data_IF_901398561098
#
_entry.id   IF_901398561098
#
_cell.length_a   1.000
_cell.length_b   1.000
_cell.length_c   1.000
_cell.angle_alpha   90.00
_cell.angle_beta   90.00
_cell.angle_gamma   90.00
#
_symmetry.space_group_name_H-M   'P 1'
#
loop_
_entity.id
_entity.type
_entity.pdbx_description
1 polymer ?
#
# COMPACT_ATOMS: atom_id res chain seq x y z
N UNK A 1 -9.18 -52.84 34.43
CA UNK A 1 -7.92 -52.28 33.48
C UNK A 1 -8.05 -53.59 32.50
N UNK A 2 -8.85 -53.28 31.30
CA UNK A 2 -8.86 -53.97 30.13
C UNK A 2 -10.10 -53.18 29.59
N UNK A 3 -8.69 -52.28 28.39
CA UNK A 3 -9.64 -51.43 27.54
C UNK A 3 -10.04 -52.28 26.27
N UNK A 4 -11.40 -52.26 26.52
CA UNK A 4 -12.70 -52.22 25.27
C UNK A 4 -12.47 -51.21 24.04
N UNK A 5 -11.88 -51.58 23.47
CA UNK A 5 -11.18 -50.63 22.26
C UNK A 5 -12.26 -51.04 21.33
N UNK A 6 -13.28 -50.46 21.57
CA UNK A 6 -14.19 -50.69 20.24
C UNK A 6 -14.05 -50.28 18.97
N UNK A 7 -14.26 -51.12 18.18
CA UNK A 7 -14.31 -50.65 17.01
C UNK A 7 -15.52 -50.16 16.42
N UNK A 8 -14.96 -49.15 15.33
CA UNK A 8 -16.06 -48.53 14.68
C UNK A 8 -17.56 -49.65 14.07
N UNK A 9 -18.65 -49.59 14.55
CA UNK A 9 -19.93 -50.13 14.28
C UNK A 9 -20.12 -50.82 12.63
N UNK A 10 -19.51 -49.54 11.91
CA UNK A 10 -19.31 -49.66 10.29
C UNK A 10 -18.99 -50.67 9.35
N UNK A 11 -18.40 -51.52 10.16
CA UNK A 11 -18.25 -52.92 9.68
C UNK A 11 -16.30 -52.64 8.95
N UNK A 12 -16.24 -51.18 9.02
CA UNK A 12 -14.57 -50.32 8.72
C UNK A 12 -13.03 -51.50 9.43
N UNK A 13 -13.05 -51.98 10.78
CA UNK A 13 -12.37 -52.00 11.36
C UNK A 13 -11.16 -51.48 12.23
N UNK A 14 -11.43 -50.25 12.06
CA UNK A 14 -10.84 -48.58 12.44
C UNK A 14 -11.74 -48.51 14.05
N UNK A 15 -11.10 -47.67 15.03
CA UNK A 15 -11.80 -47.09 16.19
C UNK A 15 -12.50 -46.10 15.72
N UNK A 16 -13.65 -46.26 16.52
CA UNK A 16 -14.76 -45.11 16.29
C UNK A 16 -13.92 -43.71 15.83
N UNK A 17 -13.52 -43.10 16.41
CA UNK A 17 -13.07 -41.72 16.87
C UNK A 17 -12.00 -41.46 15.58
N UNK A 18 -11.28 -42.59 14.67
CA UNK A 18 -11.01 -42.50 13.36
C UNK A 18 -11.69 -42.66 12.30
N UNK A 19 -12.64 -43.05 12.53
CA UNK A 19 -13.78 -43.64 11.35
C UNK A 19 -15.10 -42.58 11.04
N UNK A 20 -15.96 -43.35 12.09
CA UNK A 20 -17.40 -42.41 11.32
C UNK A 20 -17.26 -40.69 12.76
N UNK A 21 -16.60 -40.80 13.48
CA UNK A 21 -16.51 -39.80 14.42
C UNK A 21 -14.93 -38.92 13.83
N UNK A 22 -14.41 -39.10 12.93
CA UNK A 22 -13.13 -38.08 12.25
C UNK A 22 -13.68 -37.28 11.43
N UNK A 23 -14.78 -37.03 10.74
CA UNK A 23 -15.16 -35.94 9.93
C UNK A 23 -16.90 -35.87 10.13
N UNK A 24 -17.66 -35.74 11.73
CA UNK A 24 -18.58 -35.52 11.99
C UNK A 24 -18.64 -33.55 11.58
N UNK A 25 -18.63 -32.80 10.51
CA UNK A 25 -18.76 -31.53 11.00
C UNK A 25 -19.99 -31.58 11.71
N UNK A 26 -19.88 -30.80 13.05
CA UNK A 26 -20.83 -30.71 13.98
C UNK A 26 -21.27 -29.24 13.24
N UNK A 27 -22.10 -29.37 12.38
CA UNK A 27 -22.89 -28.11 11.75
C UNK A 27 -23.60 -27.74 13.17
N UNK A 28 -23.30 -26.26 13.59
CA UNK A 28 -23.62 -25.78 14.97
C UNK A 28 -25.23 -24.73 13.59
N UNK A 29 -26.54 -25.57 13.91
CA UNK A 29 -27.59 -25.27 13.75
C UNK A 29 -27.63 -23.76 14.12
N UNK A 30 -27.40 -23.35 15.18
CA UNK A 30 -27.54 -21.98 15.40
C UNK A 30 -26.58 -20.85 14.41
N UNK A 31 -25.62 -21.38 14.54
CA UNK A 31 -24.66 -20.60 13.74
C UNK A 31 -25.60 -20.28 12.07
N UNK A 32 -25.98 -21.29 11.69
CA UNK A 32 -26.29 -21.78 10.37
C UNK A 32 -27.32 -20.73 10.08
N UNK A 33 -28.28 -20.79 11.40
CA UNK A 33 -29.68 -19.90 11.16
C UNK A 33 -28.65 -18.08 10.96
N UNK A 34 -27.62 -18.07 11.82
CA UNK A 34 -27.29 -16.55 11.45
C UNK A 34 -26.85 -16.05 10.39
N UNK A 35 -26.07 -17.24 9.58
CA UNK A 35 -25.47 -17.59 8.44
C UNK A 35 -26.19 -17.34 7.31
N UNK A 36 -28.06 -17.88 7.37
CA UNK A 36 -29.17 -17.84 6.46
C UNK A 36 -29.20 -16.45 6.55
N UNK A 37 -29.81 -15.53 8.06
CA UNK A 37 -30.05 -14.35 8.03
C UNK A 37 -29.64 -12.97 7.82
N UNK A 38 -28.38 -13.49 7.78
CA UNK A 38 -26.98 -12.65 7.19
C UNK A 38 -27.42 -12.13 5.77
N UNK A 39 -27.16 -13.14 4.93
CA UNK A 39 -27.73 -13.51 3.57
C UNK A 39 -28.72 -12.57 3.44
N UNK A 40 -29.84 -13.24 3.65
CA UNK A 40 -31.61 -12.43 3.64
C UNK A 40 -31.12 -10.90 4.27
N UNK A 41 -30.66 -10.65 5.40
CA UNK A 41 -30.39 -9.03 5.55
C UNK A 41 -29.50 -8.55 4.18
N UNK A 42 -28.40 -8.98 3.72
CA UNK A 42 -27.85 -7.99 2.91
C UNK A 42 -28.94 -8.05 1.64
N UNK A 43 -29.79 -8.73 1.13
CA UNK A 43 -30.39 -8.59 0.01
C UNK A 43 -31.41 -7.64 0.24
N UNK A 44 -32.37 -7.43 1.21
CA UNK A 44 -32.98 -6.68 2.16
C UNK A 44 -32.53 -5.67 1.88
N UNK A 45 -30.96 -4.69 2.32
CA UNK A 45 -30.25 -3.47 2.32
C UNK A 45 -29.90 -3.00 0.57
N UNK A 46 -29.42 -4.67 -0.04
CA UNK A 46 -29.69 -4.27 -1.75
C UNK A 46 -30.91 -3.39 -1.80
N UNK A 47 -32.27 -4.32 -1.53
CA UNK A 47 -33.48 -3.65 -2.29
C UNK A 47 -33.73 -2.02 -1.65
N UNK A 48 -33.33 -1.97 -0.10
CA UNK A 48 -33.35 -0.68 0.48
C UNK A 48 -33.15 0.11 -0.01
N UNK A 49 -31.94 -0.15 -1.01
CA UNK A 49 -30.80 0.82 -1.43
C UNK A 49 -31.61 1.66 -2.46
N UNK A 50 -32.59 0.78 -3.33
CA UNK A 50 -33.25 0.27 -4.72
C UNK A 50 -33.93 1.76 -4.44
N UNK A 51 -34.67 1.95 -3.47
CA UNK A 51 -35.92 3.09 -3.61
C UNK A 51 -35.35 4.43 -4.06
N UNK A 52 -36.69 5.04 -5.16
CA UNK A 52 -36.25 6.38 -5.30
C UNK A 52 -35.68 7.47 -4.40
N UNK A 53 -35.54 7.65 -3.19
CA UNK A 53 -35.82 8.68 -1.87
C UNK A 53 -34.38 8.53 -1.76
N UNK A 54 -33.45 7.13 -2.13
CA UNK A 54 -31.93 6.65 -1.66
C UNK A 54 -30.98 6.61 -2.92
N UNK A 55 -31.99 6.34 -3.93
CA UNK A 55 -31.05 6.85 -5.28
C UNK A 55 -30.34 7.70 -5.71
N UNK A 56 -31.94 8.82 -5.84
CA UNK A 56 -31.61 9.83 -5.64
C UNK A 56 -30.30 11.00 -5.26
N UNK A 57 -29.99 10.00 -3.90
CA UNK A 57 -28.64 10.47 -3.11
C UNK A 57 -27.10 9.75 -3.41
N UNK A 58 -27.59 8.89 -4.42
CA UNK A 58 -26.29 8.07 -4.84
C UNK A 58 -25.30 9.25 -5.55
N UNK A 59 -25.40 10.27 -6.43
CA UNK A 59 -24.64 10.79 -7.26
C UNK A 59 -23.82 11.85 -6.20
N UNK A 60 -24.61 12.32 -4.94
CA UNK A 60 -23.74 13.18 -3.88
C UNK A 60 -23.15 12.25 -3.06
N UNK A 61 -23.14 10.90 -3.15
CA UNK A 61 -23.10 10.26 -2.04
C UNK A 61 -21.62 9.77 -2.81
N UNK A 62 -21.36 9.19 -3.81
CA UNK A 62 -20.23 9.09 -4.77
C UNK A 62 -19.21 10.10 -5.02
N UNK A 63 -19.51 11.25 -5.29
CA UNK A 63 -18.64 12.95 -4.79
C UNK A 63 -18.24 12.46 -4.16
N UNK A 64 -18.98 12.93 -2.75
CA UNK A 64 -18.18 12.68 -1.70
C UNK A 64 -17.63 11.54 -0.76
N UNK A 65 -17.78 10.53 -1.36
CA UNK A 65 -16.91 9.13 -1.77
C UNK A 65 -15.31 9.81 -2.34
N UNK A 66 -15.68 9.98 -3.49
CA UNK A 66 -14.33 10.18 -4.16
C UNK A 66 -13.71 11.04 -4.02
N UNK A 67 -13.92 12.10 -3.00
CA UNK A 67 -13.17 13.46 -2.29
C UNK A 67 -12.00 13.60 -3.34
N UNK A 68 -12.53 14.08 -4.63
CA UNK A 68 -11.66 14.72 -5.59
C UNK A 68 -12.13 15.71 -6.20
N UNK A 69 -11.80 17.18 -5.76
CA UNK A 69 -12.21 18.56 -6.29
C UNK A 69 -11.76 18.63 -7.94
N UNK A 70 -11.18 18.02 -8.37
CA UNK A 70 -11.35 17.41 -9.98
C UNK A 70 -12.05 17.21 -10.69
N UNK A 71 -12.96 16.35 -9.94
CA UNK A 71 -14.19 15.24 -10.27
C UNK A 71 -15.05 16.25 -10.45
N UNK A 72 -15.82 16.60 -12.31
CA UNK A 72 -17.21 17.02 -12.13
C UNK A 72 -17.97 16.01 -12.80
N UNK A 73 -19.25 16.35 -12.15
CA UNK A 73 -20.88 15.58 -12.28
C UNK A 73 -20.58 15.10 -13.72
N UNK A 74 -20.43 15.56 -14.59
CA UNK A 74 -20.31 15.10 -16.19
C UNK A 74 -19.26 14.53 -16.38
N UNK A 75 -18.14 13.62 -15.58
CA UNK A 75 -16.97 13.20 -15.61
C UNK A 75 -17.67 11.55 -14.88
N UNK A 76 -18.56 11.28 -14.39
CA UNK A 76 -19.11 10.42 -13.66
C UNK A 76 -20.02 9.76 -14.80
N UNK A 77 -19.32 8.90 -15.61
CA UNK A 77 -20.58 7.98 -16.58
C UNK A 77 -20.26 6.47 -15.62
N UNK A 78 -21.25 5.87 -15.16
CA UNK A 78 -21.56 4.67 -15.01
C UNK A 78 -20.89 3.26 -15.57
N UNK A 79 -21.02 3.67 -16.99
CA UNK A 79 -19.75 2.66 -17.44
C UNK A 79 -18.38 2.50 -17.39
N UNK A 80 -18.19 3.71 -17.10
CA UNK A 80 -16.86 4.38 -16.71
C UNK A 80 -16.24 3.02 -15.16
N UNK A 81 -17.19 3.10 -13.85
CA UNK A 81 -17.00 2.55 -12.95
C UNK A 81 -17.03 0.81 -12.85
N UNK A 82 -15.75 0.40 -12.31
CA UNK A 82 -15.32 -1.28 -12.36
C UNK A 82 -16.14 -1.56 -10.90
N UNK A 83 -16.51 -2.65 -11.12
CA UNK A 83 -17.35 -3.38 -10.02
C UNK A 83 -16.37 -3.31 -8.36
N UNK A 84 -15.27 -3.56 -8.54
CA UNK A 84 -14.69 -3.36 -7.03
C UNK A 84 -14.63 -2.30 -6.83
N UNK A 85 -14.22 -0.87 -7.66
CA UNK A 85 -14.57 0.46 -7.32
C UNK A 85 -16.61 0.15 -6.71
N UNK A 86 -16.94 -0.19 -7.52
CA UNK A 86 -18.61 0.14 -7.08
C UNK A 86 -18.91 -0.83 -5.81
N UNK A 87 -18.40 -1.78 -5.71
CA UNK A 87 -18.56 -2.60 -4.61
C UNK A 87 -17.98 -1.79 -3.03
N UNK A 88 -16.47 -0.89 -3.25
CA UNK A 88 -16.14 -0.41 -2.28
C UNK A 88 -17.04 0.62 -1.90
N UNK A 89 -17.33 2.19 -2.50
CA UNK A 89 -18.52 2.44 -2.56
C UNK A 89 -19.67 2.43 -1.78
N UNK A 90 -20.43 1.04 -2.25
CA UNK A 90 -21.05 0.74 -1.85
C UNK A 90 -21.46 -0.23 -0.11
N UNK A 91 -20.32 -0.51 0.01
CA UNK A 91 -19.63 -0.55 1.78
C UNK A 91 -19.78 0.52 2.07
N UNK A 92 -19.11 1.15 1.74
CA UNK A 92 -19.34 2.54 2.04
C UNK A 92 -20.30 3.44 2.66
N UNK A 93 -21.24 3.16 1.65
CA UNK A 93 -22.57 3.72 1.43
C UNK A 93 -23.48 3.26 2.30
N UNK A 94 -24.17 1.93 3.01
CA UNK A 94 -24.37 0.98 3.45
C UNK A 94 -24.03 1.83 4.84
N UNK A 95 -22.69 1.54 5.59
CA UNK A 95 -22.08 1.32 6.73
C UNK A 95 -21.79 2.60 7.21
N UNK A 96 -21.20 3.75 6.57
CA UNK A 96 -21.13 5.30 6.94
C UNK A 96 -21.50 6.22 6.36
N UNK A 97 -22.31 6.31 5.11
CA UNK A 97 -22.67 7.46 4.81
C UNK A 97 -23.97 7.74 5.41
N UNK A 98 -23.90 9.07 5.85
CA UNK A 98 -25.17 9.81 6.25
C UNK A 98 -26.15 10.15 5.40
N UNK A 99 -27.37 9.58 5.30
CA UNK A 99 -28.75 10.29 3.97
C UNK A 99 -28.55 11.58 4.18
N UNK A 100 -28.45 12.50 3.47
CA UNK A 100 -29.17 14.01 3.52
C UNK A 100 -30.18 14.68 3.70
N UNK A 101 -31.35 13.73 3.81
CA UNK A 101 -32.33 14.09 4.27
C UNK A 101 -32.38 13.38 5.60
N UNK A 102 -31.81 12.60 6.09
CA UNK A 102 -32.24 12.28 7.71
C UNK A 102 -31.08 12.38 8.49
N UNK A 103 -30.13 12.29 8.01
CA UNK A 103 -28.66 12.72 8.54
C UNK A 103 -28.14 11.17 9.38
N UNK A 104 -29.23 9.88 9.22
CA UNK A 104 -29.15 8.55 9.37
C UNK A 104 -28.42 7.93 8.56
N UNK A 105 -27.15 6.65 8.84
CA UNK A 105 -26.96 5.67 8.24
C UNK A 105 -28.18 5.18 7.20
N UNK A 106 -27.60 4.71 6.26
CA UNK A 106 -28.57 3.50 5.47
C UNK A 106 -29.26 2.27 6.74
N UNK A 107 -28.59 1.80 7.43
CA UNK A 107 -28.42 0.98 8.25
C UNK A 107 -29.43 1.40 9.42
N UNK A 108 -29.40 2.33 10.00
CA UNK A 108 -29.76 2.95 10.81
C UNK A 108 -31.68 3.37 10.43
N UNK A 109 -31.38 4.15 9.45
CA UNK A 109 -32.97 4.03 8.76
C UNK A 109 -33.53 3.31 8.47
N UNK A 110 -33.01 1.79 7.80
CA UNK A 110 -33.22 0.77 7.57
C UNK A 110 -33.92 -0.04 8.68
N UNK A 111 -33.35 -0.12 10.04
CA UNK A 111 -33.54 -0.55 11.76
C UNK A 111 -34.83 0.29 11.39
N UNK A 112 -34.78 1.78 11.52
CA UNK A 112 -36.11 2.02 11.93
C UNK A 112 -37.28 1.83 11.61
N UNK A 113 -37.60 1.61 10.25
CA UNK A 113 -38.53 1.30 9.33
C UNK A 113 -38.70 -0.23 9.33
N UNK A 114 -38.16 -1.14 9.43
CA UNK A 114 -38.12 -2.76 9.41
C UNK A 114 -38.14 -3.29 10.47
N UNK A 115 -37.11 -2.54 11.52
CA UNK A 115 -36.67 -3.77 12.70
C UNK A 115 -37.68 -4.26 13.39
N UNK A 116 -39.16 -3.88 13.30
CA UNK A 116 -40.12 -4.44 13.98
C UNK A 116 -40.83 -6.20 13.45
N UNK A 117 -40.67 -5.62 12.05
CA UNK A 117 -40.43 -6.84 10.87
C UNK A 117 -39.55 -7.54 10.79
N UNK A 118 -38.53 -7.22 11.30
CA UNK A 118 -37.46 -8.65 11.09
C UNK A 118 -37.33 -9.27 12.32
N UNK A 119 -36.95 -10.44 12.45
CA UNK A 119 -36.54 -11.67 13.00
C UNK A 119 -35.60 -11.46 14.29
N UNK A 120 -35.84 -12.52 15.07
CA UNK A 120 -34.98 -11.99 16.08
C UNK A 120 -33.24 -12.04 15.47
N UNK A 121 -32.95 -12.99 15.16
CA UNK A 121 -31.70 -13.09 14.29
C UNK A 121 -31.35 -12.02 13.63
N UNK A 122 -31.78 -11.08 12.76
CA UNK A 122 -31.49 -10.50 11.87
C UNK A 122 -31.50 -9.24 12.61
N UNK A 123 -32.60 -8.96 13.38
CA UNK A 123 -32.83 -7.89 14.65
C UNK A 123 -31.14 -7.81 15.32
N UNK A 124 -30.68 -9.29 15.64
CA UNK A 124 -29.61 -8.54 16.47
C UNK A 124 -28.13 -8.75 15.83
N UNK A 125 -28.25 -9.37 14.36
CA UNK A 125 -27.02 -9.33 13.63
C UNK A 125 -26.85 -7.29 13.35
N UNK A 126 -28.29 -7.06 12.66
CA UNK A 126 -28.41 -5.69 12.11
C UNK A 126 -28.18 -4.46 13.68
N UNK A 127 -28.10 -4.58 14.91
CA UNK A 127 -27.72 -3.97 16.43
C UNK A 127 -26.07 -4.41 16.27
N UNK A 128 -25.95 -5.54 16.09
CA UNK A 128 -24.27 -5.41 15.63
C UNK A 128 -23.56 -5.02 14.66
N UNK A 129 -24.25 -4.27 13.46
CA UNK A 129 -23.93 -3.60 12.22
C UNK A 129 -23.67 -2.75 12.69
N UNK A 130 -24.64 -1.86 13.05
CA UNK A 130 -24.64 -0.58 13.33
C UNK A 130 -23.84 0.07 14.14
N UNK A 131 -22.86 -1.03 15.37
CA UNK A 131 -22.01 -0.88 16.19
C UNK A 131 -20.59 -0.62 15.08
N UNK A 132 -20.37 -1.32 13.95
CA UNK A 132 -19.33 -1.38 13.19
C UNK A 132 -18.66 -0.34 12.66
N UNK A 133 -17.39 -0.56 12.57
CA UNK A 133 -16.37 0.40 12.13
C UNK A 133 -15.42 -0.37 11.13
N UNK A 134 -15.10 0.89 9.92
CA UNK A 134 -13.61 0.48 9.34
C UNK A 134 -12.37 0.63 10.12
N UNK A 135 -11.43 -0.34 10.18
CA UNK A 135 -10.40 0.11 10.66
C UNK A 135 -9.00 -0.97 10.17
N UNK A 136 -8.22 -0.62 10.93
CA UNK A 136 -7.06 -1.50 9.91
C UNK A 136 -6.06 -3.01 10.78
N UNK A 137 -5.73 -4.00 10.32
CA UNK A 137 -5.16 -5.19 10.99
C UNK A 137 -3.89 -5.44 10.55
N UNK A 138 -3.11 -6.04 11.33
CA UNK A 138 -2.36 -7.12 11.03
C UNK A 138 -2.51 -8.16 10.97
N UNK A 139 -2.24 -9.15 10.35
CA UNK A 139 -2.76 -10.09 10.10
C UNK A 139 -1.73 -11.32 10.47
N UNK A 140 -2.18 -11.87 11.82
CA UNK A 140 -1.32 -12.28 12.90
C UNK A 140 -0.79 -14.22 11.88
N UNK A 141 -1.80 -14.99 11.74
CA UNK A 141 -1.80 -15.70 11.08
C UNK A 141 -3.31 -16.55 10.64
N UNK A 142 -3.08 -17.53 9.07
CA UNK A 142 -4.16 -17.93 8.27
C UNK A 142 -4.11 -19.35 8.46
N UNK A 143 -5.40 -19.69 8.66
CA UNK A 143 -5.82 -20.76 8.54
C UNK A 143 -6.54 -21.03 7.09
N UNK A 144 -6.03 -21.68 6.35
CA UNK A 144 -6.02 -22.30 4.80
C UNK A 144 -7.27 -22.36 4.68
N UNK A 145 -8.03 -21.76 3.56
CA UNK A 145 -9.39 -21.85 3.06
C UNK A 145 -10.63 -21.85 4.11
N UNK A 146 -10.28 -21.67 5.69
CA UNK A 146 -11.10 -21.23 6.48
C UNK A 146 -11.28 -19.44 7.36
N UNK A 147 -10.29 -18.94 7.11
CA UNK A 147 -10.09 -17.73 7.44
C UNK A 147 -8.60 -17.07 8.11
N UNK A 148 -8.71 -16.16 9.13
CA UNK A 148 -7.32 -15.87 9.66
C UNK A 148 -7.48 -15.13 10.92
N UNK A 149 -6.34 -15.05 11.79
CA UNK A 149 -6.37 -14.33 12.82
C UNK A 149 -5.81 -13.09 12.59
N UNK A 150 -6.46 -12.05 13.10
CA UNK A 150 -6.50 -10.57 12.57
C UNK A 150 -6.02 -10.12 13.83
N UNK A 151 -4.82 -8.85 13.90
CA UNK A 151 -5.16 -7.84 15.12
C UNK A 151 -4.88 -6.61 14.88
N UNK A 152 -5.93 -5.73 15.63
CA UNK A 152 -5.98 -4.02 15.59
C UNK A 152 -5.01 -3.59 15.82
N UNK A 153 -4.67 -3.16 15.16
CA UNK A 153 -3.33 -2.63 15.04
C UNK A 153 -2.93 -1.10 15.80
N UNK A 154 -4.59 -0.69 16.65
CA UNK A 154 -4.67 0.59 16.87
C UNK A 154 -5.19 -0.04 18.80
N UNK A 155 -5.92 -1.02 18.51
CA UNK A 155 -6.48 -1.65 20.35
C UNK A 155 -5.33 -2.56 20.51
N UNK A 156 -4.82 -3.42 19.54
CA UNK A 156 -4.02 -4.36 20.09
C UNK A 156 -4.83 -6.12 20.28
N UNK A 157 -6.42 -5.89 19.82
CA UNK A 157 -6.94 -6.88 19.80
C UNK A 157 -7.02 -7.93 19.01
N UNK A 158 -7.26 -9.45 19.08
CA UNK A 158 -6.97 -10.26 18.03
C UNK A 158 -7.93 -11.13 17.90
N UNK A 159 -8.80 -10.90 17.03
CA UNK A 159 -9.76 -11.33 16.20
C UNK A 159 -9.83 -12.50 15.46
N UNK A 160 -10.48 -13.97 15.09
CA UNK A 160 -10.33 -15.01 14.76
C UNK A 160 -11.91 -14.66 13.23
N UNK A 161 -11.21 -14.36 12.30
CA UNK A 161 -12.50 -13.77 10.62
C UNK A 161 -12.13 -15.27 9.70
N UNK A 162 -13.71 -15.34 9.83
CA UNK A 162 -13.47 -16.69 8.93
C UNK A 162 -14.29 -16.31 7.48
N UNK A 163 -13.09 -16.60 6.55
CA UNK A 163 -13.34 -16.00 5.41
C UNK A 163 -12.31 -16.84 4.25
N UNK A 164 -12.98 -17.27 3.58
CA UNK A 164 -11.90 -18.70 2.95
C UNK A 164 -11.56 -18.20 1.60
N UNK A 165 -12.17 -16.63 1.24
CA UNK A 165 -11.61 -16.33 0.06
C UNK A 165 -10.54 -15.22 0.35
N UNK A 166 -10.44 -14.39 1.51
CA UNK A 166 -9.47 -13.72 1.99
C UNK A 166 -8.07 -14.65 2.73
N UNK A 167 -8.65 -16.07 3.47
CA UNK A 167 -7.58 -16.97 3.57
C UNK A 167 -6.50 -17.68 2.36
N UNK A 168 -6.64 -17.41 0.81
CA UNK A 168 -5.98 -17.57 0.15
C UNK A 168 -4.80 -16.60 -0.79
N UNK A 169 -5.96 -15.36 -0.28
CA UNK A 169 -5.12 -14.08 -0.85
C UNK A 169 -4.23 -13.27 0.07
N UNK A 170 -4.24 -13.34 2.09
CA UNK A 170 -3.96 -12.62 2.37
C UNK A 170 -1.73 -13.59 2.70
N UNK A 171 -1.40 -12.96 3.46
CA UNK A 171 -0.32 -13.33 3.97
C UNK A 171 -0.17 -12.79 5.47
N UNK A 172 0.44 -13.22 6.10
CA UNK A 172 1.29 -13.05 7.51
C UNK A 172 1.72 -12.12 7.40
N UNK A 173 1.84 -10.79 8.43
CA UNK A 173 1.90 -9.64 8.66
C UNK A 173 1.73 -8.62 7.64
N UNK A 174 0.50 -9.18 6.67
CA UNK A 174 -0.15 -8.31 5.93
C UNK A 174 -0.93 -6.92 6.62
N UNK A 175 -0.83 -5.87 6.50
CA UNK A 175 -1.83 -4.58 7.11
C UNK A 175 -2.78 -4.37 6.11
N UNK A 176 -4.00 -4.52 6.55
CA UNK A 176 -5.69 -5.01 5.97
C UNK A 176 -6.39 -3.75 6.47
N UNK A 177 -6.75 -2.72 5.76
CA UNK A 177 -8.09 -2.16 5.89
C UNK A 177 -9.15 -2.84 5.46
N UNK A 178 -9.74 -2.73 6.32
CA UNK A 178 -11.29 -3.84 6.33
C UNK A 178 -12.63 -3.50 7.23
N UNK A 179 -14.04 -3.96 7.48
CA UNK A 179 -14.52 -3.81 8.42
C UNK A 179 -15.05 -5.22 8.73
N UNK A 180 -15.39 -5.45 9.86
CA UNK A 180 -15.48 -6.94 10.88
C UNK A 180 -16.96 -6.99 10.96
N UNK A 181 -17.69 -7.60 10.30
CA UNK A 181 -18.81 -8.03 10.79
C UNK A 181 -19.59 -8.89 11.49
N UNK A 182 -19.95 -9.20 12.59
CA UNK A 182 -20.23 -10.30 13.65
C UNK A 182 -21.70 -10.72 13.41
N UNK A 183 -21.78 -11.96 12.98
CA UNK A 183 -23.10 -13.07 12.49
C UNK A 183 -23.10 -14.39 13.66
N UNK A 184 -23.52 -13.65 14.41
CA UNK A 184 -23.77 -14.78 15.49
C UNK A 184 -22.45 -14.74 16.77
N UNK A 185 -21.95 -16.14 16.40
CA UNK A 185 -20.35 -16.33 17.13
C UNK A 185 -19.46 -16.05 16.26
N UNK A 186 -19.28 -15.90 14.88
CA UNK A 186 -18.57 -15.86 14.02
C UNK A 186 -17.98 -14.20 13.61
N UNK A 187 -17.18 -14.15 13.36
CA UNK A 187 -17.04 -12.41 12.77
C UNK A 187 -16.50 -12.68 11.16
N UNK A 188 -16.83 -12.10 10.33
CA UNK A 188 -16.38 -12.21 9.04
C UNK A 188 -16.26 -10.62 7.84
N UNK A 189 -15.18 -10.36 7.20
CA UNK A 189 -15.25 -9.22 6.60
C UNK A 189 -16.21 -8.99 5.73
N UNK A 190 -16.51 -7.82 5.44
CA UNK A 190 -17.68 -7.40 5.17
C UNK A 190 -18.04 -7.63 3.62
N UNK A 191 -16.69 -7.84 2.88
CA UNK A 191 -16.75 -8.62 1.37
C UNK A 191 -15.10 -7.51 0.59
N UNK A 192 -15.31 -6.16 1.18
CA UNK A 192 -14.18 -5.02 1.14
C UNK A 192 -13.02 -5.61 1.42
N UNK A 193 -12.10 -5.50 1.07
CA UNK A 193 -10.30 -5.73 1.99
C UNK A 193 -9.82 -5.07 1.15
N UNK A 194 -8.64 -4.06 1.95
CA UNK A 194 -7.41 -3.01 1.06
C UNK A 194 -6.33 -3.86 1.97
N UNK A 195 -5.23 -4.35 1.40
CA UNK A 195 -4.40 -5.04 1.19
C UNK A 195 -3.17 -4.09 1.19
N UNK A 196 -2.06 -3.76 2.58
CA UNK A 196 -1.15 -3.00 2.15
C UNK A 196 0.35 -3.35 2.83
N UNK A 197 1.58 -3.20 2.13
CA UNK A 197 2.80 -3.93 2.92
C UNK A 197 2.73 -3.74 4.08
N UNK A 198 3.70 -4.26 5.23
CA UNK A 198 3.76 -3.98 6.99
C UNK A 198 4.42 -2.59 6.54
N UNK A 199 5.28 -2.03 6.16
CA UNK A 199 5.91 -1.27 5.95
C UNK A 199 5.05 0.29 6.31
N UNK A 200 3.55 0.10 5.87
CA UNK A 200 2.68 1.06 6.15
C UNK A 200 2.06 1.06 7.35
N UNK A 201 2.52 0.20 8.49
CA UNK A 201 1.75 0.06 9.71
C UNK A 201 2.11 1.72 10.37
N UNK A 202 3.18 2.09 11.06
CA UNK A 202 3.77 2.85 11.36
C UNK A 202 3.46 4.17 11.05
N UNK A 203 3.27 3.99 9.52
CA UNK A 203 2.50 5.79 8.82
C UNK A 203 1.46 5.68 8.88
N UNK A 204 0.69 5.19 9.05
CA UNK A 204 -1.16 4.26 9.20
C UNK A 204 -1.05 4.77 11.00
N UNK A 205 -0.40 4.27 11.70
CA UNK A 205 -0.99 4.74 13.21
C UNK A 205 -0.71 5.89 13.18
N UNK A 206 0.48 6.81 13.22
CA UNK A 206 1.12 7.91 12.46
C UNK A 206 0.21 8.89 12.82
N UNK A 207 -0.61 8.58 11.20
CA UNK A 207 -1.51 9.17 10.77
C UNK A 207 -2.79 9.45 11.58
N UNK A 208 -3.62 8.77 11.70
CA UNK A 208 -4.09 7.98 12.62
C UNK A 208 -4.29 9.06 13.69
N UNK A 209 -3.61 8.90 14.31
CA UNK A 209 -3.13 9.00 15.85
C UNK A 209 -3.07 10.37 16.15
N UNK A 210 -2.36 11.17 14.89
CA UNK A 210 -2.69 12.47 14.47
C UNK A 210 -4.22 13.30 14.16
N UNK A 211 -4.97 12.38 13.22
CA UNK A 211 -5.81 12.86 12.74
C UNK A 211 -7.27 13.39 14.09
N UNK A 212 -6.96 11.74 14.95
CA UNK A 212 -7.72 11.65 16.21
C UNK A 212 -7.21 12.27 17.21
N UNK A 213 -6.26 13.26 17.45
CA UNK A 213 -5.85 14.09 18.08
C UNK A 213 -6.90 15.89 17.48
N UNK A 214 -7.00 15.86 16.37
CA UNK A 214 -7.74 17.09 15.96
C UNK A 214 -9.05 16.63 15.81
N UNK A 215 -9.41 15.56 15.84
CA UNK A 215 -11.05 15.13 16.31
C UNK A 215 -11.55 15.80 17.57
N UNK A 216 -10.35 15.03 18.49
CA UNK A 216 -10.60 15.47 19.91
C UNK A 216 -10.64 16.74 20.19
N UNK A 217 -10.41 17.72 19.65
CA UNK A 217 -9.95 19.16 19.71
C UNK A 217 -11.31 19.84 19.16
N UNK A 218 -11.97 19.14 18.35
CA UNK A 218 -13.22 19.89 16.94
C UNK A 218 -13.97 19.35 17.94
N UNK A 219 -14.37 18.73 18.40
CA UNK A 219 -15.80 17.81 18.41
C UNK A 219 -15.42 17.55 20.17
N UNK A 220 -14.54 17.15 21.21
CA UNK A 220 -14.49 17.43 22.57
C UNK A 220 -13.37 16.14 22.83
N UNK A 221 -13.14 16.61 24.13
CA UNK A 221 -11.91 16.01 24.60
C UNK A 221 -12.45 14.32 25.00
N UNK A 222 -13.59 14.25 25.08
CA UNK A 222 -13.96 12.95 25.82
C UNK A 222 -14.31 12.46 25.02
N UNK A 223 -14.08 12.46 23.65
CA UNK A 223 -14.48 11.56 22.49
C UNK A 223 -13.77 10.37 22.10
N UNK A 224 -14.39 8.97 21.70
CA UNK A 224 -13.32 7.63 21.86
C UNK A 224 -12.60 7.41 20.24
N UNK A 225 -11.78 6.48 20.07
CA UNK A 225 -11.37 5.94 19.13
C UNK A 225 -12.87 5.89 18.02
N UNK A 226 -13.18 4.84 18.68
CA UNK A 226 -14.80 3.82 17.69
C UNK A 226 -15.33 5.30 17.64
N UNK A 227 -15.62 6.49 18.35
CA UNK A 227 -16.80 7.42 17.33
C UNK A 227 -15.93 8.45 16.26
N UNK A 228 -14.50 8.48 16.53
CA UNK A 228 -13.99 8.73 15.46
C UNK A 228 -13.89 7.85 14.10
N UNK A 229 -13.63 6.47 14.52
CA UNK A 229 -13.94 5.69 13.29
C UNK A 229 -14.71 5.58 12.77
N UNK A 230 -16.01 5.76 13.37
CA UNK A 230 -17.56 5.65 12.92
C UNK A 230 -17.80 6.88 12.18
N UNK A 231 -17.53 7.83 12.75
CA UNK A 231 -17.57 9.62 11.57
C UNK A 231 -16.70 9.38 10.51
N UNK A 232 -15.23 8.87 10.36
CA UNK A 232 -14.67 9.48 9.46
C UNK A 232 -13.42 8.65 9.30
N UNK A 233 -13.54 7.34 9.71
CA UNK A 233 -12.70 6.08 9.59
C UNK A 233 -12.59 5.39 8.54
N UNK A 234 -13.79 5.41 7.42
CA UNK A 234 -13.40 5.41 5.98
C UNK A 234 -12.63 6.18 5.08
N UNK A 235 -12.37 8.08 5.60
CA UNK A 235 -11.44 8.62 5.14
C UNK A 235 -10.12 8.32 4.97
N UNK A 236 -9.86 7.44 6.09
CA UNK A 236 -8.35 7.21 5.99
C UNK A 236 -8.32 6.05 5.48
N UNK A 237 -9.20 5.12 5.31
CA UNK A 237 -8.91 4.15 3.82
C UNK A 237 -8.53 4.64 2.65
N UNK A 238 -9.78 5.48 2.56
CA UNK A 238 -8.64 6.62 0.92
C UNK A 238 -7.72 7.37 1.23
N UNK A 239 -7.35 8.12 2.09
CA UNK A 239 -6.19 8.95 2.40
C UNK A 239 -4.93 7.86 2.05
N UNK A 240 -5.05 6.81 2.71
CA UNK A 240 -4.09 5.85 2.14
C UNK A 240 -3.73 5.25 1.38
N UNK A 241 -4.89 4.53 0.83
CA UNK A 241 -5.21 4.20 -0.67
C UNK A 241 -4.09 5.41 -1.58
N UNK A 242 -4.67 6.65 -1.50
CA UNK A 242 -4.12 7.53 -2.46
C UNK A 242 -2.64 7.80 -2.20
N UNK A 243 -1.65 7.47 -0.54
CA UNK A 243 -0.61 7.73 -0.50
C UNK A 243 -0.16 6.04 -1.61
N UNK A 244 -0.80 5.29 -1.24
CA UNK A 244 -0.36 3.80 -1.28
C UNK A 244 -0.08 4.16 -3.03
N UNK A 245 -0.89 4.97 -3.52
CA UNK A 245 -0.84 4.51 -5.27
C UNK A 245 0.06 5.76 -5.72
N UNK A 246 -0.15 7.13 -5.14
CA UNK A 246 0.58 8.17 -5.35
C UNK A 246 1.67 8.62 -4.56
N UNK A 247 2.85 7.37 -4.12
CA UNK A 247 3.66 7.88 -3.32
C UNK A 247 4.46 8.89 -3.22
N UNK A 248 4.52 10.07 -2.54
CA UNK A 248 5.04 11.15 -2.59
C UNK A 248 6.78 10.48 -2.01
N UNK A 249 7.37 10.95 -2.70
CA UNK A 249 9.16 10.32 -2.95
C UNK A 249 9.14 11.80 -2.28
N UNK A 250 9.80 11.81 -1.06
CA UNK A 250 11.01 13.01 -0.01
C UNK A 250 12.15 12.75 -0.18
N UNK A 251 12.88 14.20 -0.72
CA UNK A 251 13.97 14.03 -0.72
C UNK A 251 14.25 13.66 0.77
N UNK A 252 15.83 13.14 1.04
CA UNK A 252 16.43 13.41 2.47
C UNK A 252 16.39 14.96 3.33
N UNK A 253 16.32 15.67 2.65
CA UNK A 253 15.90 17.35 3.61
C UNK A 253 14.06 17.49 3.47
N UNK A 254 13.04 16.44 3.38
CA UNK A 254 11.79 16.48 3.34
C UNK A 254 11.13 17.34 1.93
N UNK A 255 11.73 17.73 1.34
CA UNK A 255 10.96 18.41 0.10
C UNK A 255 10.93 17.07 -1.21
N UNK A 256 10.07 17.07 -1.87
CA UNK A 256 9.30 16.73 -2.97
C UNK A 256 10.30 16.15 -3.73
N UNK A 257 10.47 14.91 -4.04
CA UNK A 257 11.34 14.87 -4.69
C UNK A 257 10.92 14.98 -6.59
N UNK A 258 11.51 15.65 -7.11
CA UNK A 258 11.59 15.96 -8.82
C UNK A 258 12.86 15.91 -9.54
N UNK A 259 12.85 15.67 -10.66
CA UNK A 259 13.90 16.11 -11.67
C UNK A 259 13.83 17.27 -11.82
N UNK A 260 14.59 18.17 -11.88
CA UNK A 260 14.54 19.97 -11.92
C UNK A 260 16.06 19.80 -12.58
N UNK A 261 16.04 20.31 -14.05
CA UNK A 261 17.12 21.04 -14.47
C UNK A 261 16.99 22.49 -14.64
N UNK A 262 17.89 23.20 -14.87
CA UNK A 262 18.10 24.42 -15.45
C UNK A 262 19.33 24.36 -16.45
N UNK A 263 19.27 25.60 -17.50
CA UNK A 263 19.54 25.17 -18.83
C UNK A 263 19.90 27.10 -19.00
N UNK A 264 21.30 26.88 -19.13
CA UNK A 264 22.38 28.48 -18.95
C UNK A 264 22.98 28.07 -20.53
N UNK A 265 23.01 29.55 -21.07
CA UNK A 265 24.17 29.63 -22.15
C UNK A 265 25.12 30.60 -21.73
N UNK A 266 26.52 30.26 -22.15
CA UNK A 266 27.61 30.38 -21.62
C UNK A 266 28.34 31.10 -22.65
N UNK A 267 28.88 32.84 -22.18
CA UNK A 267 29.26 33.24 -23.06
C UNK A 267 30.93 33.29 -23.26
N UNK A 268 31.98 32.48 -22.51
CA UNK A 268 32.88 31.98 -22.20
C UNK A 268 33.56 31.03 -21.36
N UNK A 269 33.88 29.57 -22.02
CA UNK A 269 33.76 28.55 -21.45
C UNK A 269 35.21 29.21 -20.29
N UNK A 270 36.08 29.14 -20.30
CA UNK A 270 36.81 29.24 -19.76
C UNK A 270 37.21 30.19 -18.35
N UNK A 271 36.66 31.29 -18.87
CA UNK A 271 36.27 32.51 -17.42
C UNK A 271 35.09 31.50 -16.22
N UNK A 272 34.34 30.87 -17.46
CA UNK A 272 32.88 30.28 -16.68
C UNK A 272 33.87 29.60 -15.17
N UNK A 273 34.68 28.11 -16.56
CA UNK A 273 35.06 27.28 -15.42
C UNK A 273 36.03 27.64 -14.48
N UNK A 274 36.80 28.90 -14.20
CA UNK A 274 37.73 29.33 -13.43
C UNK A 274 36.89 30.05 -12.35
N UNK A 275 35.69 30.75 -12.47
CA UNK A 275 34.57 30.98 -11.89
C UNK A 275 34.38 29.39 -10.27
N UNK A 276 33.45 28.66 -11.69
CA UNK A 276 33.01 27.35 -11.09
C UNK A 276 33.93 26.49 -9.68
N UNK A 277 35.28 26.27 -10.70
CA UNK A 277 36.37 25.92 -9.41
C UNK A 277 36.49 26.82 -8.46
N UNK A 278 36.21 28.03 -7.87
CA UNK A 278 36.65 28.95 -6.96
C UNK A 278 35.21 29.05 -6.03
N UNK A 279 33.96 28.59 -6.27
CA UNK A 279 33.00 28.29 -5.72
C UNK A 279 32.87 26.93 -4.56
N UNK A 280 33.10 27.40 -3.09
CA UNK A 280 33.80 26.48 -1.98
C UNK A 280 32.88 25.46 -2.24
N UNK A 281 31.34 25.21 -2.55
CA UNK A 281 30.14 24.41 -2.36
C UNK A 281 29.87 23.56 -3.46
N UNK A 282 31.01 23.75 -4.61
CA UNK A 282 30.84 22.79 -5.67
C UNK A 282 32.48 22.24 -5.69
N UNK A 283 32.54 20.41 -6.30
CA UNK A 283 33.62 19.52 -6.11
C UNK A 283 33.03 18.60 -7.48
N UNK A 284 34.33 19.38 -8.38
CA UNK A 284 34.36 19.19 -9.57
C UNK A 284 34.68 17.21 -9.20
N UNK A 285 33.89 16.56 -10.66
CA UNK A 285 34.01 15.47 -10.21
C UNK A 285 35.22 14.69 -10.73
N UNK A 286 35.84 13.90 -10.49
CA UNK A 286 36.73 12.90 -11.51
C UNK A 286 36.53 12.12 -12.39
N UNK A 287 36.72 12.17 -13.60
CA UNK A 287 36.21 12.19 -14.62
C UNK A 287 35.50 12.02 -15.86
N UNK A 288 35.48 13.66 -15.68
CA UNK A 288 35.24 14.79 -17.08
C UNK A 288 36.36 14.56 -18.07
N UNK A 289 35.51 14.46 -19.23
CA UNK A 289 36.77 14.76 -20.51
C UNK A 289 36.78 16.16 -21.22
N UNK A 290 37.58 16.93 -21.56
CA UNK A 290 37.61 18.06 -21.39
C UNK A 290 36.70 18.87 -22.62
N UNK A 291 35.25 17.96 -23.03
CA UNK A 291 34.69 18.82 -23.36
C UNK A 291 33.36 18.61 -22.42
N UNK A 292 33.44 18.11 -21.00
CA UNK A 292 32.33 18.14 -20.74
C UNK A 292 33.00 18.11 -19.12
N UNK A 293 32.23 19.30 -18.28
CA UNK A 293 32.67 18.98 -16.85
C UNK A 293 31.68 19.06 -15.88
N UNK A 294 31.63 17.94 -14.87
CA UNK A 294 30.55 17.94 -14.18
C UNK A 294 31.30 18.58 -12.36
N UNK A 295 30.29 19.22 -11.92
CA UNK A 295 30.73 19.68 -10.57
C UNK A 295 29.54 19.17 -9.70
N UNK A 296 29.58 18.37 -8.40
CA UNK A 296 29.06 17.83 -7.47
C UNK A 296 28.68 19.13 -6.55
N UNK A 297 27.10 19.70 -6.32
CA UNK A 297 26.84 20.83 -5.31
C UNK A 297 26.33 19.86 -4.04
N UNK A 298 27.11 20.76 -2.75
CA UNK A 298 27.23 19.97 -1.57
C UNK A 298 26.11 21.18 -0.54
N UNK A 299 25.23 20.97 -0.16
CA UNK A 299 24.40 21.61 1.23
C UNK A 299 25.03 21.46 2.42
N UNK A 300 24.83 21.98 3.69
CA UNK A 300 25.27 21.28 4.84
C UNK A 300 23.98 20.75 4.92
N UNK A 301 24.26 19.24 5.58
CA UNK A 301 23.24 18.51 6.26
C UNK A 301 23.91 17.13 6.33
N UNK A 302 23.21 16.20 7.06
CA UNK A 302 23.60 14.40 6.93
C UNK A 302 23.57 14.13 5.78
N UNK A 303 23.24 14.81 4.82
CA UNK A 303 23.67 14.02 3.18
C UNK A 303 24.30 14.55 2.86
N UNK A 304 25.26 14.00 1.41
CA UNK A 304 25.94 14.97 0.55
C UNK A 304 25.86 15.29 -0.67
N UNK A 305 24.66 14.80 -1.43
CA UNK A 305 24.23 15.28 -2.46
C UNK A 305 23.40 15.93 -3.08
N UNK A 306 23.27 17.05 -3.35
CA UNK A 306 22.14 18.03 -3.50
C UNK A 306 21.88 18.84 -5.01
N UNK A 307 22.48 17.62 -6.21
CA UNK A 307 22.37 18.03 -7.58
C UNK A 307 23.93 18.12 -8.06
N UNK A 308 24.03 18.42 -9.43
CA UNK A 308 25.26 18.82 -10.07
C UNK A 308 24.92 19.76 -10.92
N UNK A 309 26.05 19.86 -11.20
CA UNK A 309 26.29 21.44 -12.33
C UNK A 309 27.08 20.97 -13.75
N UNK A 310 26.59 21.05 -14.33
CA UNK A 310 27.37 20.23 -16.33
C UNK A 310 27.72 21.42 -16.62
N UNK A 311 29.31 21.37 -17.08
CA UNK A 311 29.59 22.73 -17.72
C UNK A 311 30.30 21.95 -19.23
N UNK A 312 29.38 22.20 -20.66
CA UNK A 312 29.72 22.24 -21.98
C UNK A 312 30.84 23.57 -22.56
N UNK A 313 30.67 23.45 -23.86
CA UNK A 313 31.94 24.48 -24.68
C UNK A 313 30.56 25.85 -24.42
N UNK A 314 29.62 25.73 -24.58
CA UNK A 314 28.22 26.52 -24.72
C UNK A 314 27.45 26.71 -23.44
N UNK A 315 26.86 25.44 -22.95
CA UNK A 315 25.70 25.69 -21.78
C UNK A 315 26.23 24.99 -20.53
N UNK A 316 25.95 25.62 -19.43
CA UNK A 316 25.72 24.96 -18.66
C UNK A 316 24.48 24.46 -17.92
N UNK A 317 24.32 22.86 -17.26
CA UNK A 317 23.10 22.74 -16.81
C UNK A 317 23.33 22.47 -15.70
N UNK A 318 22.15 23.04 -14.54
CA UNK A 318 21.96 21.96 -13.22
C UNK A 318 20.97 21.73 -13.15
N UNK A 319 21.17 20.34 -12.68
CA UNK A 319 20.55 19.77 -12.39
C UNK A 319 20.08 18.86 -10.53
N UNK A 320 19.32 19.00 -10.41
CA UNK A 320 18.74 19.20 -8.86
C UNK A 320 17.35 18.36 -8.43
N UNK A 321 17.55 18.01 -7.51
CA UNK A 321 16.36 16.67 -6.92
C UNK A 321 14.57 17.17 -6.66
N UNK A 322 14.94 18.41 -6.09
CA UNK A 322 13.71 19.12 -5.52
C UNK A 322 13.96 21.18 -6.22
N UNK A 323 12.79 21.57 -6.59
CA UNK A 323 12.41 22.59 -6.70
C UNK A 323 13.10 23.60 -5.82
N UNK A 324 12.97 23.62 -4.39
CA UNK A 324 13.73 24.60 -3.32
C UNK A 324 15.16 24.40 -3.95
N UNK A 325 16.11 23.37 -4.15
CA UNK A 325 17.01 22.85 -4.46
C UNK A 325 17.69 24.04 -6.18
N UNK A 326 16.82 23.42 -6.62
CA UNK A 326 17.24 24.06 -8.24
C UNK A 326 17.09 25.63 -7.75
N UNK A 327 15.99 26.21 -7.39
CA UNK A 327 16.24 27.61 -6.76
C UNK A 327 17.83 28.21 -5.98
N UNK A 328 17.98 27.33 -5.02
CA UNK A 328 19.53 27.79 -4.25
C UNK A 328 20.27 27.36 -5.37
N UNK A 329 20.43 26.71 -6.13
CA UNK A 329 21.62 26.33 -7.28
C UNK A 329 21.91 27.62 -8.15
N UNK A 330 20.46 27.73 -9.08
CA UNK A 330 20.77 28.98 -9.80
C UNK A 330 20.75 30.09 -9.73
N UNK A 331 20.45 30.69 -8.30
CA UNK A 331 20.70 31.84 -7.43
C UNK A 331 22.45 32.04 -7.20
N UNK A 332 22.71 30.92 -6.84
CA UNK A 332 24.41 30.46 -6.50
C UNK A 332 25.02 30.90 -8.07
N UNK A 333 24.70 30.55 -8.98
CA UNK A 333 24.89 30.62 -10.12
C UNK A 333 25.01 31.80 -10.90
N UNK A 334 23.87 32.63 -11.03
CA UNK A 334 23.45 34.20 -11.44
C UNK A 334 24.47 34.28 -10.45
N UNK A 335 24.44 34.68 -9.42
CA UNK A 335 25.25 35.38 -8.96
C UNK A 335 26.61 35.94 -9.09
N UNK A 336 27.41 34.54 -9.18
CA UNK A 336 28.62 33.86 -8.72
C UNK A 336 29.16 33.92 -10.54
N UNK A 337 28.55 33.70 -11.38
CA UNK A 337 28.85 33.94 -12.83
C UNK A 337 28.12 35.00 -13.57
N UNK A 338 27.56 35.94 -12.84
CA UNK A 338 26.96 37.23 -13.44
C UNK A 338 27.97 37.61 -14.52
N UNK A 339 27.03 38.22 -15.67
CA UNK A 339 27.46 38.82 -16.82
C UNK A 339 28.35 37.31 -17.53
N UNK A 340 28.33 36.39 -17.56
CA UNK A 340 28.67 35.14 -18.49
C UNK A 340 27.73 34.19 -18.56
N UNK A 341 26.85 33.83 -18.10
CA UNK A 341 25.42 32.79 -17.92
C UNK A 341 24.32 33.67 -18.59
N UNK A 342 23.43 33.25 -19.46
CA UNK A 342 22.18 33.77 -19.69
C UNK A 342 21.25 32.43 -19.26
N UNK A 343 20.00 32.84 -18.49
CA UNK A 343 19.40 31.08 -17.83
C UNK A 343 18.16 31.44 -19.61
N UNK A 344 18.05 29.90 -19.80
CA UNK A 344 17.13 29.54 -21.06
C UNK A 344 16.26 28.99 -21.18
N UNK A 345 15.84 28.02 -20.06
CA UNK A 345 14.95 27.12 -19.59
C UNK A 345 14.90 26.56 -18.34
N UNK A 346 13.76 25.86 -17.91
CA UNK A 346 13.73 25.09 -16.67
C UNK A 346 13.02 23.98 -17.45
N UNK A 347 13.49 22.86 -17.08
CA UNK A 347 12.86 21.53 -17.20
C UNK A 347 12.34 20.86 -15.84
N UNK A 348 11.51 20.53 -15.52
CA UNK A 348 11.21 19.49 -14.65
C UNK A 348 10.52 18.63 -14.96
N UNK A 349 10.72 17.68 -14.39
CA UNK A 349 10.37 15.77 -14.37
C UNK A 349 9.42 15.33 -13.35
N UNK A 350 8.49 15.76 -13.05
CA UNK A 350 8.37 14.72 -11.62
C UNK A 350 8.60 13.42 -11.74
N UNK A 351 8.72 12.70 -10.93
CA UNK A 351 9.23 11.55 -10.49
C UNK A 351 8.10 10.51 -10.78
N UNK A 352 6.76 11.18 -10.71
CA UNK A 352 5.79 9.91 -11.07
C UNK A 352 5.35 9.96 -12.21
N UNK A 353 6.04 11.36 -13.37
CA UNK A 353 5.93 11.18 -14.90
C UNK A 353 6.72 9.99 -15.49
N UNK A 354 8.14 9.93 -14.68
CA UNK A 354 8.79 8.65 -15.24
C UNK A 354 8.76 7.22 -14.68
N UNK A 355 7.70 7.17 -13.64
CA UNK A 355 7.14 5.94 -12.98
C UNK A 355 5.69 5.39 -14.39
N UNK A 356 5.26 6.76 -14.36
CA UNK A 356 4.12 6.54 -15.63
C UNK A 356 4.32 6.37 -17.35
N UNK A 357 5.74 5.52 -17.29
CA UNK A 357 5.62 4.79 -18.34
C UNK A 357 4.50 3.80 -18.33
N UNK A 358 3.75 3.24 -19.21
CA UNK A 358 2.58 2.55 -18.70
C UNK A 358 3.05 1.33 -18.08
N UNK A 359 2.35 0.42 -17.24
CA UNK A 359 2.22 -1.06 -16.85
C UNK A 359 1.02 -0.60 -18.11
N UNK A 360 1.08 -0.99 -19.59
CA UNK A 360 -0.10 -1.34 -20.35
C UNK A 360 -0.79 -2.52 -19.76
N UNK A 361 -1.99 -2.57 -19.34
CA UNK A 361 -3.35 -2.86 -18.84
C UNK A 361 -3.23 -5.20 -19.20
N UNK A 362 -3.47 -5.42 -18.51
CA UNK A 362 -3.85 -7.11 -18.21
C UNK A 362 -4.60 -7.51 -19.22
N UNK A 363 -3.75 -7.92 -19.91
CA UNK A 363 -3.22 -9.25 -20.42
C UNK A 363 -2.31 -10.14 -19.29
N UNK A 364 -2.33 -11.24 -19.75
CA UNK A 364 -1.26 -12.54 -19.11
C UNK A 364 0.32 -11.89 -19.89
N UNK A 365 0.96 -11.08 -19.65
CA UNK A 365 2.18 -10.27 -19.95
C UNK A 365 3.39 -10.92 -20.15
N UNK A 366 3.21 -12.28 -21.19
CA UNK A 366 4.50 -12.73 -21.77
C UNK A 366 5.64 -11.58 -22.15
N UNK A 367 5.82 -10.28 -21.84
CA UNK A 367 6.50 -10.02 -21.93
C UNK A 367 7.85 -9.50 -21.20
N UNK A 368 9.09 -9.49 -21.99
CA UNK A 368 10.21 -9.79 -21.17
C UNK A 368 10.32 -8.06 -21.35
N UNK A 369 12.01 -7.80 -20.25
CA UNK A 369 11.93 -6.55 -20.79
C UNK A 369 12.65 -5.80 -21.43
N UNK A 370 12.69 -4.76 -22.29
CA UNK A 370 12.83 -3.84 -23.32
C UNK A 370 14.44 -4.45 -23.95
N UNK A 371 14.39 -4.50 -24.56
CA UNK A 371 15.68 -5.28 -25.15
C UNK A 371 16.38 -6.85 -25.19
N UNK A 372 15.46 -7.31 -23.86
CA UNK A 372 16.16 -8.97 -23.55
C UNK A 372 14.85 -10.06 -24.35
N UNK A 373 16.17 -10.85 -25.38
CA UNK A 373 15.47 -11.61 -26.12
C UNK A 373 14.51 -13.09 -26.20
N UNK A 374 14.99 -13.37 -24.76
CA UNK A 374 14.29 -14.72 -24.29
C UNK A 374 14.65 -14.78 -22.59
N UNK A 375 13.32 -15.61 -22.02
CA UNK A 375 13.84 -15.11 -20.32
C UNK A 375 14.97 -16.20 -20.28
N UNK A 376 16.03 -16.93 -20.82
CA UNK A 376 17.19 -18.02 -20.52
C UNK A 376 17.96 -16.37 -20.54
N UNK A 377 18.07 -15.32 -21.31
CA UNK A 377 18.64 -14.13 -21.39
C UNK A 377 18.19 -13.24 -20.10
N UNK A 378 17.30 -13.44 -19.65
CA UNK A 378 16.71 -12.56 -18.66
C UNK A 378 17.19 -12.97 -17.27
N UNK A 379 17.72 -14.62 -17.27
CA UNK A 379 17.54 -15.38 -16.18
C UNK A 379 19.33 -15.19 -15.69
N UNK A 380 20.12 -15.19 -16.80
CA UNK A 380 21.39 -14.71 -17.43
C UNK A 380 21.81 -13.13 -17.08
N UNK A 381 21.29 -12.36 -16.83
CA UNK A 381 21.06 -10.77 -16.81
C UNK A 381 20.96 -10.91 -15.03
N UNK A 382 19.78 -11.31 -14.97
CA UNK A 382 19.73 -11.44 -13.10
C UNK A 382 20.68 -12.67 -12.40
N UNK A 383 21.04 -13.15 -13.10
CA UNK A 383 22.16 -14.11 -12.31
C UNK A 383 23.60 -13.07 -12.41
N UNK A 384 23.98 -12.68 -13.05
CA UNK A 384 25.07 -11.39 -13.49
C UNK A 384 24.87 -10.32 -12.56
N UNK A 385 23.72 -10.01 -12.27
CA UNK A 385 23.21 -8.72 -11.33
C UNK A 385 23.14 -9.00 -9.77
N UNK A 386 22.74 -10.72 -9.57
CA UNK A 386 23.02 -10.97 -8.27
C UNK A 386 24.64 -11.40 -7.64
N UNK A 387 24.95 -11.86 -8.50
CA UNK A 387 26.54 -12.17 -8.39
C UNK A 387 26.97 -11.15 -8.17
N UNK A 388 26.54 -9.85 -8.74
CA UNK A 388 27.94 -8.24 -7.87
C UNK A 388 26.90 -7.89 -6.86
N UNK A 389 25.53 -8.48 -6.50
CA UNK A 389 24.66 -7.67 -5.21
C UNK A 389 25.04 -8.02 -4.43
N UNK A 390 25.30 -9.57 -4.29
CA UNK A 390 26.27 -10.18 -2.73
C UNK A 390 27.48 -9.19 -2.43
N UNK A 391 27.91 -8.33 -2.62
CA UNK A 391 29.03 -8.16 -2.60
C UNK A 391 28.90 -6.44 -2.40
N UNK A 392 27.73 -6.06 -2.74
CA UNK A 392 27.30 -4.84 -2.75
C UNK A 392 27.12 -3.94 -1.52
N UNK A 393 27.12 -2.95 -0.81
CA UNK A 393 26.92 -2.98 0.46
C UNK A 393 25.65 -2.69 0.72
N UNK A 394 24.93 -2.95 1.53
CA UNK A 394 23.51 -2.47 1.64
C UNK A 394 22.69 -1.93 2.98
N UNK A 395 21.97 -0.19 2.69
CA UNK A 395 21.79 0.30 3.56
C UNK A 395 20.84 -0.21 5.23
N UNK A 396 20.67 -1.12 4.38
CA UNK A 396 19.47 -2.32 5.49
C UNK A 396 20.33 -2.77 6.25
N UNK A 397 21.53 -3.14 5.72
CA UNK A 397 22.35 -3.69 6.51
C UNK A 397 23.90 -3.21 7.08
N UNK A 398 23.09 -1.90 7.61
CA UNK A 398 24.52 -0.79 8.06
C UNK A 398 25.50 -0.40 7.17
N UNK A 399 25.47 -0.76 5.81
CA UNK A 399 26.14 -0.73 4.79
C UNK A 399 27.53 -1.64 4.44
N UNK A 400 27.17 -2.66 4.95
CA UNK A 400 27.54 -3.89 4.96
C UNK A 400 26.92 -4.72 3.66
N UNK A 401 28.03 -5.27 2.93
CA UNK A 401 27.10 -6.61 1.83
C UNK A 401 26.61 -7.84 2.39
N UNK A 402 25.76 -8.43 1.69
CA UNK A 402 25.02 -9.25 2.18
C UNK A 402 26.63 -10.63 2.59
N UNK A 403 27.23 -11.04 1.96
CA UNK A 403 28.27 -11.45 2.53
C UNK A 403 28.93 -11.32 3.61
N UNK A 404 29.13 -9.85 4.43
CA UNK A 404 29.76 -9.33 5.37
C UNK A 404 28.33 -9.43 6.56
N UNK A 405 27.27 -9.11 5.92
CA UNK A 405 26.52 -9.43 7.44
C UNK A 405 26.25 -10.90 7.83
N UNK A 406 26.38 -11.80 6.90
CA UNK A 406 26.34 -13.14 7.68
C UNK A 406 27.71 -13.66 8.12
N UNK A 407 28.68 -12.78 8.53
CA UNK A 407 29.58 -12.97 9.66
C UNK A 407 28.85 -12.77 11.25
N UNK A 408 27.66 -11.93 11.12
CA UNK A 408 27.39 -11.76 12.74
C UNK A 408 25.77 -12.00 12.59
N UNK A 409 25.04 -12.36 14.52
CA UNK A 409 24.40 -12.87 14.06
C UNK A 409 22.98 -11.54 14.35
N UNK A 410 23.40 -10.44 13.84
CA UNK A 410 22.07 -9.34 14.00
C UNK A 410 21.96 -9.19 12.27
N UNK A 411 23.75 -9.45 11.53
CA UNK A 411 23.69 -8.96 10.02
C UNK A 411 22.70 -10.34 9.57
N UNK A 412 22.82 -11.52 10.25
CA UNK A 412 22.39 -12.85 9.16
C UNK A 412 20.71 -12.61 9.25
N UNK A 413 20.05 -12.04 10.97
CA UNK A 413 18.78 -11.35 11.18
C UNK A 413 18.24 -10.59 10.05
N UNK A 414 19.06 -9.60 9.66
CA UNK A 414 18.86 -8.82 8.59
C UNK A 414 18.64 -9.15 7.29
N UNK A 415 19.65 -10.08 6.71
CA UNK A 415 20.19 -10.50 5.50
C UNK A 415 18.40 -11.35 5.38
N UNK A 416 18.45 -12.08 6.21
CA UNK A 416 17.56 -13.17 6.27
C UNK A 416 15.90 -12.13 5.93
N UNK A 417 15.75 -11.43 6.57
CA UNK A 417 14.54 -10.67 6.08
C UNK A 417 15.06 -10.14 4.13
N UNK A 418 16.45 -9.04 4.41
CA UNK A 418 16.23 -9.05 2.84
C UNK A 418 15.78 -9.89 1.63
N UNK A 419 16.22 -11.05 1.98
CA UNK A 419 15.96 -12.63 1.39
C UNK A 419 14.24 -12.52 1.09
N UNK A 420 13.84 -12.41 2.02
CA UNK A 420 12.72 -12.88 2.36
C UNK A 420 11.23 -11.65 1.73
N UNK A 421 11.77 -11.00 1.65
CA UNK A 421 11.59 -9.98 1.04
C UNK A 421 11.57 -9.77 -0.56
N UNK A 422 12.59 -10.00 -1.22
CA UNK A 422 12.79 -10.24 -2.33
C UNK A 422 12.11 -11.69 -2.84
N UNK A 423 12.07 -12.89 -2.11
CA UNK A 423 11.26 -13.82 -2.49
C UNK A 423 9.65 -13.46 -2.53
N UNK A 424 8.91 -12.78 -1.41
CA UNK A 424 7.88 -11.87 -1.65
C UNK A 424 7.47 -11.35 -3.23
N UNK A 425 8.65 -10.39 -3.28
CA UNK A 425 8.66 -9.64 -4.72
C UNK A 425 8.36 -10.76 -5.93
N UNK A 426 8.72 -11.76 -5.97
CA UNK A 426 9.29 -12.49 -6.83
C UNK A 426 8.35 -13.11 -7.30
N UNK A 427 7.82 -13.49 -5.88
CA UNK A 427 6.50 -14.82 -5.81
C UNK A 427 5.20 -14.08 -6.24
N UNK A 428 5.29 -12.95 -6.00
CA UNK A 428 3.87 -12.01 -6.43
C UNK A 428 4.20 -11.35 -8.17
N UNK A 429 5.33 -11.53 -8.56
CA UNK A 429 5.51 -11.32 -9.98
C UNK A 429 5.62 -12.72 -10.64
N UNK A 430 6.12 -13.97 -10.12
CA UNK A 430 5.53 -15.01 -10.42
C UNK A 430 4.14 -15.66 -10.83
N UNK A 431 3.26 -15.30 -9.92
CA UNK A 431 1.48 -15.29 -9.81
C UNK A 431 0.75 -13.96 -11.06
N UNK A 432 1.61 -12.73 -11.45
CA UNK A 432 0.86 -12.24 -12.10
C UNK A 432 1.77 -12.67 -13.14
N UNK A 433 1.92 -13.51 -13.58
CA UNK A 433 3.16 -13.88 -14.94
C UNK A 433 4.28 -13.14 -15.19
N UNK A 434 4.91 -12.31 -14.54
CA UNK A 434 5.73 -11.33 -14.90
C UNK A 434 7.48 -11.98 -14.85
N UNK A 435 8.12 -11.74 -15.57
CA UNK A 435 9.64 -11.93 -15.01
C UNK A 435 10.27 -12.33 -13.64
N UNK A 436 10.68 -13.23 -13.52
CA UNK A 436 10.89 -12.81 -11.81
C UNK A 436 12.61 -14.29 -11.64
N UNK A 437 13.11 -13.78 -10.70
CA UNK A 437 14.57 -14.60 -10.08
C UNK A 437 14.11 -15.77 -9.09
N UNK A 438 14.63 -16.46 -9.00
CA UNK A 438 14.42 -17.78 -8.10
C UNK A 438 15.28 -16.92 -7.08
N UNK A 439 14.77 -16.78 -5.91
CA UNK A 439 15.79 -16.81 -5.04
C UNK A 439 16.55 -17.68 -3.96
N UNK A 440 16.20 -19.15 -4.16
CA UNK A 440 16.93 -20.24 -3.97
C UNK A 440 18.20 -20.07 -4.94
N UNK A 441 18.47 -19.88 -5.73
CA UNK A 441 19.51 -19.55 -6.83
C UNK A 441 20.54 -18.48 -5.66
N UNK A 442 19.99 -17.35 -4.83
CA UNK A 442 21.24 -16.66 -4.01
C UNK A 442 20.87 -17.01 -2.71
N UNK A 443 20.44 -17.61 -1.96
CA UNK A 443 20.16 -18.26 -0.92
C UNK A 443 21.86 -19.79 -0.96
N UNK A 444 21.35 -20.47 -2.02
CA UNK A 444 22.46 -21.33 -2.45
C UNK A 444 23.93 -20.75 -2.69
N UNK A 445 24.01 -19.28 -3.11
CA UNK A 445 25.35 -18.55 -3.35
C UNK A 445 25.84 -17.88 -2.19
N UNK A 446 24.92 -17.79 -1.16
CA UNK A 446 25.22 -17.36 0.37
C UNK A 446 25.33 -18.59 1.44
N UNK A 447 25.20 -19.64 0.87
CA UNK A 447 25.34 -20.82 2.01
C UNK A 447 23.90 -21.14 2.50
N UNK A 448 22.93 -20.30 2.71
CA UNK A 448 21.82 -20.14 4.00
C UNK A 448 20.95 -21.68 3.07
N UNK A 449 20.97 -22.33 3.83
CA UNK A 449 19.92 -23.46 4.37
C UNK A 449 18.61 -23.40 4.21
#
# INVERSE_FOLDING_TARGET
MKNMKSGCYCGSGKKAEECCYRDASVVDLTQYRFDQAERELRIKLVDFSHRPEIQAQLGEAFYIWKNDPELSLADLNEEDIDDQTFERFFDWFIFDFKLLDSGKRLLERFYEEYGETLSDTERTILKDWMGNTYSFFEVEDIIEKEGCYIRDIFTGEVVQVKDSSASNKLSRMDIIGARLLKTGNNVYFSGVISVYPQAFKTLIIDFVSREFKEYKKTFGRKRTYQEYLKDWGYLIGQYIEDIVKKPRFLTSEGDELVFASAIYEISDYKKVLNRLRKIKTLNEISGGTDELRVFSWITKGKHKLSGTIELEKDRLTIEGYSLSLLAKAKNLIERKLHGLVTHREDRIKEFESLLKSPPSETQKIKKLPFGVKSSSELDTILDEYYDKWIDTPLQILEGKTPREALKTKKGREKLEYVLRELENVYQHAKERGEPYYDVEKLRKKLRLE
#
